data_IF_493179006560
#
_entry.id   IF_493179006560
#
_cell.length_a   1.000
_cell.length_b   1.000
_cell.length_c   1.000
_cell.angle_alpha   90.00
_cell.angle_beta   90.00
_cell.angle_gamma   90.00
#
_symmetry.space_group_name_H-M   'P 1'
#
loop_
_entity.id
_entity.type
_entity.pdbx_description
1 polymer ?
#
# COMPACT_ATOMS: atom_id res chain seq x y z
N UNK A 1 20.06 27.67 -12.46
CA UNK A 1 18.78 27.60 -11.47
C UNK A 1 19.44 27.11 -9.84
N UNK A 2 19.00 28.01 -8.47
CA UNK A 2 19.63 27.14 -7.38
C UNK A 2 18.19 26.02 -7.26
N UNK A 3 19.00 24.91 -6.67
CA UNK A 3 18.19 23.36 -6.76
C UNK A 3 17.28 23.94 -5.87
N UNK A 4 16.54 24.70 -4.89
CA UNK A 4 15.53 24.94 -4.22
C UNK A 4 14.37 25.37 -4.80
N UNK A 5 14.46 26.18 -6.13
CA UNK A 5 13.86 26.12 -7.23
C UNK A 5 12.86 25.30 -7.68
N UNK A 6 13.91 24.68 -8.27
CA UNK A 6 13.43 23.49 -8.90
C UNK A 6 12.56 22.17 -8.30
N UNK A 7 13.36 22.20 -6.83
CA UNK A 7 12.25 21.05 -6.05
C UNK A 7 10.67 21.63 -5.48
N UNK A 8 10.99 22.91 -5.16
CA UNK A 8 9.37 23.83 -5.18
C UNK A 8 8.81 23.30 -6.18
N UNK A 9 9.25 23.69 -7.61
CA UNK A 9 8.42 23.91 -8.70
C UNK A 9 7.77 22.43 -8.93
N UNK A 10 8.94 20.69 -8.53
CA UNK A 10 8.47 19.82 -8.92
C UNK A 10 7.29 19.58 -8.01
N UNK A 11 7.38 19.55 -6.84
CA UNK A 11 6.04 19.45 -5.93
C UNK A 11 5.31 20.21 -6.25
N UNK A 12 5.00 21.60 -7.13
CA UNK A 12 3.74 22.29 -7.67
C UNK A 12 3.48 21.53 -8.68
N UNK A 13 3.87 21.00 -9.49
CA UNK A 13 3.72 19.85 -10.78
C UNK A 13 3.06 18.74 -10.16
N UNK A 14 3.25 18.28 -8.91
CA UNK A 14 2.57 16.71 -8.59
C UNK A 14 1.35 17.44 -8.01
N UNK A 15 1.43 18.61 -7.05
CA UNK A 15 0.05 18.97 -6.48
C UNK A 15 -0.97 19.48 -7.52
N UNK A 16 -0.45 19.82 -8.63
CA UNK A 16 -1.70 20.36 -9.70
C UNK A 16 -2.26 18.85 -10.32
N UNK A 17 -1.21 17.87 -10.75
CA UNK A 17 -1.27 16.66 -11.30
C UNK A 17 -2.53 15.87 -10.74
N UNK A 18 -2.53 15.89 -9.13
CA UNK A 18 -3.15 15.88 -8.40
C UNK A 18 -4.95 15.87 -8.07
N UNK A 19 -4.76 17.54 -8.06
CA UNK A 19 -5.92 18.46 -7.39
C UNK A 19 -6.81 18.31 -8.77
N UNK A 20 -6.21 18.75 -9.88
CA UNK A 20 -6.90 18.25 -11.63
C UNK A 20 -7.65 16.94 -12.12
N UNK A 21 -7.66 16.03 -11.65
CA UNK A 21 -7.85 15.22 -12.75
C UNK A 21 -6.78 15.03 -13.51
N UNK A 22 -5.84 15.37 -13.54
CA UNK A 22 -4.54 15.64 -14.68
C UNK A 22 -4.86 16.85 -14.91
N UNK A 23 -3.27 17.72 -15.88
CA UNK A 23 -3.23 18.65 -15.96
C UNK A 23 -1.90 18.42 -17.64
N UNK A 24 -2.64 18.92 -18.64
CA UNK A 24 -1.45 19.06 -19.72
C UNK A 24 -0.37 20.13 -19.66
N UNK A 25 0.40 19.52 -20.57
CA UNK A 25 2.01 20.64 -20.89
C UNK A 25 2.17 21.89 -20.57
N UNK A 26 1.12 22.42 -21.47
CA UNK A 26 0.48 23.83 -21.06
C UNK A 26 0.34 24.68 -19.73
N UNK A 27 -0.40 23.80 -19.06
CA UNK A 27 -1.50 24.59 -17.80
C UNK A 27 -0.45 24.10 -16.50
N UNK A 28 0.71 23.22 -16.75
CA UNK A 28 1.78 23.09 -16.22
C UNK A 28 2.67 24.13 -16.19
N UNK A 29 3.20 24.44 -17.39
CA UNK A 29 4.00 25.45 -17.90
C UNK A 29 3.44 26.75 -17.55
N UNK A 30 2.09 27.17 -17.66
CA UNK A 30 2.01 28.58 -17.10
C UNK A 30 1.95 28.53 -15.39
N UNK A 31 1.21 27.66 -14.91
CA UNK A 31 1.21 27.63 -13.42
C UNK A 31 2.37 27.71 -12.55
N UNK A 32 3.36 27.16 -13.24
CA UNK A 32 4.73 26.87 -12.52
C UNK A 32 5.72 28.02 -13.64
N UNK A 33 5.10 28.70 -14.26
CA UNK A 33 5.89 30.01 -14.88
C UNK A 33 7.56 29.66 -15.58
N UNK A 34 7.17 28.40 -16.86
CA UNK A 34 8.38 28.18 -17.04
C UNK A 34 7.96 27.31 -18.73
N UNK A 35 9.24 26.86 -19.00
CA UNK A 35 8.67 26.41 -20.91
C UNK A 35 7.90 25.02 -20.71
N UNK A 36 7.28 24.48 -21.42
CA UNK A 36 6.91 23.42 -22.00
C UNK A 36 8.21 22.19 -21.91
N UNK A 37 9.32 22.47 -22.01
CA UNK A 37 10.44 21.77 -22.10
C UNK A 37 10.71 21.63 -21.00
N UNK A 38 10.85 22.37 -19.90
CA UNK A 38 11.47 22.54 -19.01
C UNK A 38 10.48 21.63 -17.71
N UNK A 39 9.03 21.67 -17.99
CA UNK A 39 8.18 20.96 -17.30
C UNK A 39 8.26 19.52 -17.82
N UNK A 40 8.44 19.30 -19.25
CA UNK A 40 8.61 17.59 -19.75
C UNK A 40 9.89 17.36 -18.93
N UNK A 41 11.07 18.16 -18.94
CA UNK A 41 12.13 17.53 -17.73
C UNK A 41 11.94 17.07 -16.74
N UNK A 42 11.14 17.80 -15.87
CA UNK A 42 11.01 17.55 -14.37
C UNK A 42 9.91 16.34 -14.61
N UNK A 43 9.01 16.45 -15.45
CA UNK A 43 8.25 15.12 -15.41
C UNK A 43 9.01 14.00 -15.95
N UNK A 44 9.69 13.76 -16.61
CA UNK A 44 11.12 12.56 -17.01
C UNK A 44 11.67 12.56 -15.26
N UNK A 45 12.22 13.17 -14.76
CA UNK A 45 12.76 13.11 -13.39
C UNK A 45 11.99 13.10 -12.30
N UNK A 46 10.74 13.25 -12.67
CA UNK A 46 9.78 12.63 -11.60
C UNK A 46 9.02 11.18 -11.83
N UNK A 47 9.32 10.92 -12.77
CA UNK A 47 9.09 9.72 -13.13
C UNK A 47 10.31 8.66 -13.09
N UNK A 48 11.71 8.97 -13.40
CA UNK A 48 12.58 8.31 -13.22
C UNK A 48 12.95 8.01 -11.37
N UNK A 49 12.11 9.38 -10.79
CA UNK A 49 12.60 9.15 -9.73
C UNK A 49 11.40 8.00 -8.75
N UNK A 50 10.76 7.13 -9.71
CA UNK A 50 9.66 6.39 -9.48
C UNK A 50 7.90 6.95 -8.88
N UNK A 51 8.06 8.04 -9.69
CA UNK A 51 6.67 8.93 -9.73
C UNK A 51 5.45 8.26 -10.11
N UNK A 52 4.52 7.34 -10.44
CA UNK A 52 3.83 6.99 -11.62
C UNK A 52 2.80 7.50 -12.11
N UNK A 53 3.53 9.02 -12.89
CA UNK A 53 3.10 9.95 -13.82
C UNK A 53 2.99 9.54 -15.35
N UNK A 54 1.57 9.38 -15.90
CA UNK A 54 1.56 8.90 -17.41
C UNK A 54 0.47 10.02 -17.64
N UNK A 55 0.93 9.97 -19.38
CA UNK A 55 0.48 10.95 -19.92
C UNK A 55 -1.06 9.81 -20.58
N UNK A 56 -2.66 10.93 -20.07
CA UNK A 56 -3.48 10.05 -20.28
C UNK A 56 -4.08 10.88 -21.99
N UNK A 57 -3.88 10.01 -22.94
CA UNK A 57 -4.49 10.50 -24.18
C UNK A 57 -5.80 11.25 -24.18
N UNK A 58 -7.40 10.46 -23.32
CA UNK A 58 -8.33 10.79 -23.25
C UNK A 58 -8.45 12.08 -22.64
N UNK A 59 -7.23 12.57 -21.56
CA UNK A 59 -7.88 13.96 -21.20
C UNK A 59 -7.11 14.69 -21.48
N UNK A 60 -5.82 14.11 -22.34
CA UNK A 60 -5.18 15.18 -22.80
C UNK A 60 -3.76 16.11 -21.67
N UNK A 61 -3.56 14.87 -20.76
CA UNK A 61 -3.36 15.62 -19.69
C UNK A 61 -2.16 14.60 -19.01
N UNK A 62 -1.20 14.77 -17.86
CA UNK A 62 -0.08 13.84 -16.90
C UNK A 62 -1.55 13.52 -15.91
N UNK A 63 -1.34 12.22 -15.87
CA UNK A 63 -2.31 11.62 -14.32
C UNK A 63 -1.35 10.90 -13.53
N UNK A 64 -1.79 10.65 -12.18
CA UNK A 64 -1.04 9.57 -11.72
C UNK A 64 -1.73 8.46 -12.13
N UNK A 65 -1.28 7.05 -12.02
CA UNK A 65 -1.85 5.85 -12.62
C UNK A 65 -2.65 5.52 -11.53
N UNK A 66 -3.67 5.25 -12.19
CA UNK A 66 -5.60 4.77 -11.48
C UNK A 66 -5.31 4.50 -9.63
N UNK A 67 -5.78 4.94 -8.53
CA UNK A 67 -6.00 4.56 -7.49
C UNK A 67 -5.00 3.55 -6.19
N UNK A 68 -4.22 4.26 -6.74
CA UNK A 68 -2.92 3.18 -5.53
C UNK A 68 -1.88 4.72 -5.14
N UNK A 69 -2.21 5.55 -4.23
CA UNK A 69 -1.00 5.45 -3.37
C UNK A 69 -1.45 6.48 -2.09
N UNK A 70 -1.55 5.89 -0.79
CA UNK A 70 -1.73 6.35 -0.05
C UNK A 70 -0.77 7.76 0.10
N UNK A 71 -1.40 9.17 0.37
CA UNK A 71 -0.63 10.31 0.82
C UNK A 71 0.79 9.86 1.61
N UNK A 72 1.99 10.08 1.13
CA UNK A 72 3.38 10.14 1.80
C UNK A 72 2.61 10.29 3.25
N UNK A 73 2.98 9.18 3.80
CA UNK A 73 2.54 9.18 5.64
C UNK A 73 4.09 9.35 6.35
N UNK A 74 4.05 10.31 7.43
CA UNK A 74 5.27 10.71 8.01
C UNK A 74 4.82 10.36 9.47
N UNK A 75 5.75 8.94 9.48
CA UNK A 75 5.95 8.54 10.87
C UNK A 75 6.79 9.30 11.91
N UNK A 76 6.34 9.57 13.03
CA UNK A 76 7.81 9.73 14.03
C UNK A 76 8.19 8.44 14.08
N UNK A 77 9.47 8.26 15.02
CA UNK A 77 10.40 7.35 14.90
C UNK A 77 9.86 6.14 15.94
N UNK A 78 9.00 6.67 16.86
CA UNK A 78 8.02 5.40 17.79
C UNK A 78 7.17 4.54 17.30
N UNK A 79 6.63 5.69 16.45
CA UNK A 79 5.80 5.41 15.24
C UNK A 79 5.84 4.18 14.82
N UNK A 80 6.85 4.23 13.56
CA UNK A 80 7.49 3.15 12.81
C UNK A 80 8.12 1.56 13.51
N UNK A 81 8.71 2.51 14.81
CA UNK A 81 8.88 1.09 15.37
C UNK A 81 8.04 0.15 16.08
N UNK A 82 7.30 0.84 16.48
CA UNK A 82 6.03 0.48 17.42
C UNK A 82 5.01 -0.55 15.99
N UNK A 83 4.66 -0.02 14.79
CA UNK A 83 4.15 -0.62 13.78
C UNK A 83 5.17 -2.23 13.40
N UNK A 84 6.72 -2.34 13.22
CA UNK A 84 7.38 -2.91 12.96
C UNK A 84 7.65 -4.05 13.95
N UNK A 85 6.96 -3.51 15.19
CA UNK A 85 6.94 -4.72 15.95
C UNK A 85 5.48 -5.60 16.28
N UNK A 86 4.53 -5.07 16.07
CA UNK A 86 3.23 -5.30 15.75
C UNK A 86 3.17 -6.39 14.51
N UNK A 87 3.56 -5.87 13.51
CA UNK A 87 4.07 -6.48 12.25
C UNK A 87 4.34 -7.83 12.54
N UNK A 88 5.52 -8.49 12.97
CA UNK A 88 6.11 -9.28 13.31
C UNK A 88 5.26 -10.87 13.52
N UNK A 89 4.39 -10.74 14.63
CA UNK A 89 4.19 -12.20 14.68
C UNK A 89 2.64 -12.61 13.14
N UNK A 90 2.70 -11.55 12.55
CA UNK A 90 1.60 -12.42 11.27
C UNK A 90 3.17 -12.23 10.15
N UNK A 91 4.28 -12.18 10.42
CA UNK A 91 5.36 -12.36 9.33
C UNK A 91 6.11 -13.97 9.58
N UNK A 92 5.74 -14.30 11.08
CA UNK A 92 6.10 -15.62 11.78
C UNK A 92 5.27 -16.70 11.45
N UNK A 93 3.83 -16.17 11.49
CA UNK A 93 2.63 -16.90 11.15
C UNK A 93 1.92 -16.74 9.52
N UNK A 94 2.36 -17.55 8.75
CA UNK A 94 2.11 -17.00 7.23
C UNK A 94 0.37 -16.76 7.14
N UNK A 95 -0.20 -15.83 7.04
CA UNK A 95 -1.27 -15.43 6.33
C UNK A 95 -1.90 -15.42 5.20
N UNK A 96 -2.76 -15.19 4.24
CA UNK A 96 -3.40 -14.93 3.12
C UNK A 96 -2.33 -13.37 2.85
N UNK A 97 -1.87 -12.55 4.10
CA UNK A 97 -2.04 -10.93 3.86
C UNK A 97 -0.50 -11.17 3.96
N UNK A 98 0.35 -12.15 3.41
CA UNK A 98 1.90 -12.15 4.26
C UNK A 98 2.51 -11.43 3.37
N UNK A 99 2.17 -11.41 2.28
CA UNK A 99 3.21 -10.97 1.16
C UNK A 99 3.19 -9.47 1.39
N UNK A 100 1.74 -8.83 1.62
CA UNK A 100 1.26 -7.71 1.17
C UNK A 100 1.91 -6.78 2.94
N UNK A 101 1.56 -7.53 4.10
CA UNK A 101 2.62 -7.31 5.05
C UNK A 101 3.76 -7.30 5.19
N UNK A 102 4.73 -7.49 4.42
CA UNK A 102 6.50 -8.24 4.39
C UNK A 102 6.88 -7.14 3.51
N UNK A 103 5.69 -6.92 2.39
CA UNK A 103 6.04 -5.26 1.96
C UNK A 103 5.62 -4.02 2.35
N UNK A 104 4.71 -4.03 3.38
CA UNK A 104 4.57 -2.68 4.13
C UNK A 104 5.48 -2.91 5.27
N UNK A 105 6.08 -3.75 5.63
CA UNK A 105 7.30 -3.87 6.84
C UNK A 105 8.75 -3.08 6.14
N UNK A 106 8.68 -4.13 5.26
CA UNK A 106 10.06 -3.63 4.51
C UNK A 106 10.15 -2.19 4.51
N UNK A 107 8.65 -1.48 3.87
CA UNK A 107 8.70 0.21 3.57
C UNK A 107 8.86 0.82 4.98
N UNK A 108 8.37 0.21 5.95
CA UNK A 108 8.34 0.98 7.63
C UNK A 108 10.13 1.10 7.48
N UNK A 109 10.53 -0.30 7.93
CA UNK A 109 12.14 0.00 7.95
C UNK A 109 13.17 0.67 7.05
N UNK A 110 12.94 0.68 5.80
CA UNK A 110 13.09 1.79 5.03
C UNK A 110 13.13 3.17 5.48
N UNK A 111 11.56 3.64 6.11
CA UNK A 111 11.76 4.75 6.72
C UNK A 111 12.88 5.27 7.96
N UNK A 112 12.72 4.23 8.39
CA UNK A 112 13.92 4.26 9.87
C UNK A 112 15.54 4.38 9.91
N UNK A 113 15.93 5.49 10.33
CA UNK A 113 17.45 5.74 10.73
C UNK A 113 18.09 4.18 10.90
N UNK A 114 19.76 4.03 10.73
CA UNK A 114 20.29 2.78 10.46
C UNK A 114 20.34 2.58 12.15
N UNK A 115 20.67 3.73 12.64
CA UNK A 115 20.53 3.20 14.09
C UNK A 115 19.71 2.38 15.22
N UNK A 116 18.72 3.32 14.30
CA UNK A 116 17.23 3.21 14.91
C UNK A 116 16.57 1.94 14.69
N UNK A 117 17.05 0.87 13.63
CA UNK A 117 17.07 0.25 12.53
C UNK A 117 17.82 -1.02 13.44
N UNK A 118 18.54 -0.47 13.58
CA UNK A 118 19.61 -1.81 15.04
C UNK A 118 18.54 -2.27 16.06
N UNK A 119 18.55 -0.78 16.74
CA UNK A 119 17.18 -0.57 18.08
C UNK A 119 16.21 -1.73 17.90
N UNK A 120 15.71 -1.29 16.85
CA UNK A 120 14.50 -1.91 16.44
C UNK A 120 14.67 -3.93 16.32
N UNK A 121 15.68 -4.62 15.78
CA UNK A 121 16.25 -5.77 15.79
C UNK A 121 16.46 -5.79 17.13
N UNK A 122 16.94 -5.13 17.99
CA UNK A 122 17.37 -5.41 19.29
C UNK A 122 16.33 -5.69 20.13
N UNK A 123 15.28 -4.84 20.05
CA UNK A 123 14.07 -4.87 20.83
C UNK A 123 13.81 -5.97 20.79
N UNK A 124 13.39 -6.64 19.03
CA UNK A 124 12.86 -7.83 18.73
C UNK A 124 13.05 -9.07 19.27
N UNK A 125 14.46 -8.81 19.71
CA UNK A 125 14.66 -10.34 20.39
C UNK A 125 14.20 -10.03 22.01
N UNK A 126 14.02 -9.37 22.50
CA UNK A 126 13.89 -9.07 23.87
C UNK A 126 12.12 -8.55 24.08
N UNK A 127 11.37 -8.64 23.25
CA UNK A 127 9.62 -8.34 23.52
C UNK A 127 9.13 -9.12 22.31
N UNK A 128 8.61 -9.96 22.60
CA UNK A 128 7.68 -10.70 21.74
C UNK A 128 6.08 -10.83 21.81
N UNK A 129 5.49 -10.19 20.95
CA UNK A 129 4.29 -9.65 21.27
C UNK A 129 3.62 -11.07 20.38
N UNK A 130 3.38 -11.83 21.08
CA UNK A 130 2.96 -13.10 20.64
C UNK A 130 1.13 -13.23 20.68
N UNK A 131 0.48 -12.44 19.61
CA UNK A 131 -0.47 -12.94 19.34
C UNK A 131 -1.36 -14.14 19.01
N UNK A 132 -1.37 -14.88 20.16
CA UNK A 132 -1.23 -16.83 19.94
C UNK A 132 -2.16 -17.03 18.61
N UNK A 133 -2.35 -17.74 17.60
CA UNK A 133 -3.10 -19.04 16.84
C UNK A 133 -2.17 -19.79 15.90
N UNK A 134 -2.52 -20.98 16.23
CA UNK A 134 -1.90 -22.07 14.92
C UNK A 134 -2.27 -21.21 13.94
N UNK A 135 -1.58 -21.81 12.63
CA UNK A 135 -1.28 -21.25 11.56
C UNK A 135 -2.31 -22.02 10.21
N UNK A 136 -3.66 -21.61 10.09
CA UNK A 136 -4.65 -22.21 9.71
C UNK A 136 -4.37 -21.83 7.97
N UNK A 137 -3.43 -22.76 7.31
CA UNK A 137 -3.11 -22.61 5.84
C UNK A 137 -4.25 -22.41 5.14
N UNK A 138 -5.08 -20.44 4.69
CA UNK A 138 -5.81 -20.47 3.78
C UNK A 138 -5.29 -19.71 2.37
N UNK A 139 -5.25 -20.94 1.46
CA UNK A 139 -5.15 -20.07 0.11
C UNK A 139 -5.30 -18.36 -0.05
N UNK A 140 -4.23 -17.65 -0.57
CA UNK A 140 -4.38 -16.74 -0.90
C UNK A 140 -5.63 -15.85 -1.90
N UNK A 141 -5.95 -17.37 -2.33
CA UNK A 141 -7.20 -16.80 -3.35
C UNK A 141 -8.48 -17.06 -3.11
N UNK A 142 -8.36 -17.90 -2.03
CA UNK A 142 -9.85 -17.91 -0.98
C UNK A 142 -10.06 -16.56 -0.66
N UNK A 143 -9.31 -16.18 0.52
CA UNK A 143 -9.23 -14.91 1.22
C UNK A 143 -9.80 -13.82 0.10
N UNK A 144 -9.19 -13.57 -0.92
CA UNK A 144 -9.22 -12.03 -1.50
C UNK A 144 -10.59 -12.14 -2.37
N UNK A 145 -11.11 -13.76 -2.61
CA UNK A 145 -12.64 -13.79 -3.09
C UNK A 145 -13.75 -13.25 -2.20
N UNK A 146 -13.40 -13.85 -1.00
CA UNK A 146 -14.38 -13.17 0.30
C UNK A 146 -13.89 -12.16 0.77
N UNK A 147 -12.97 -11.41 0.88
CA UNK A 147 -12.96 -9.73 1.09
C UNK A 147 -13.61 -8.96 0.34
N UNK A 148 -13.29 -9.32 -1.43
CA UNK A 148 -13.81 -8.66 -2.52
C UNK A 148 -15.33 -9.01 -2.74
N UNK A 149 -15.61 -10.06 -2.04
CA UNK A 149 -17.26 -10.27 -1.45
C UNK A 149 -17.80 -9.58 -0.64
N UNK A 150 -16.93 -9.50 0.51
CA UNK A 150 -17.45 -8.11 1.66
C UNK A 150 -17.92 -7.16 0.80
N UNK A 151 -16.58 -6.52 0.91
CA UNK A 151 -16.86 -5.58 -0.10
C UNK A 151 -17.85 -4.72 -0.81
N UNK A 152 -17.84 -5.73 -1.40
CA UNK A 152 -19.42 -5.56 -3.10
C UNK A 152 -20.24 -5.83 -2.72
N UNK A 153 -20.09 -6.25 -1.50
CA UNK A 153 -22.16 -6.81 -0.92
C UNK A 153 -22.25 -8.18 -2.24
N UNK A 154 -21.02 -9.13 -2.05
CA UNK A 154 -21.44 -9.68 -3.07
C UNK A 154 -22.05 -11.62 -2.14
N UNK A 155 -22.91 -12.21 -2.88
CA UNK A 155 -23.25 -13.61 -2.57
C UNK A 155 -21.92 -14.26 -2.95
N UNK A 156 -21.72 -15.64 -1.93
CA UNK A 156 -20.61 -16.68 -2.40
C UNK A 156 -21.12 -18.16 -2.13
N UNK A 157 -21.01 -18.41 -3.26
CA UNK A 157 -21.08 -19.93 -3.26
C UNK A 157 -20.00 -20.76 -2.67
N UNK A 158 -20.15 -21.51 -1.23
CA UNK A 158 -18.79 -22.18 -0.92
C UNK A 158 -18.82 -23.60 -0.58
N UNK A 159 -18.07 -24.49 -0.52
CA UNK A 159 -18.07 -25.78 -0.32
C UNK A 159 -17.79 -26.26 0.93
N UNK A 160 -18.77 -26.78 2.04
CA UNK A 160 -17.98 -26.42 3.39
C UNK A 160 -18.32 -27.52 3.84
N UNK A 161 -17.28 -28.28 4.94
CA UNK A 161 -17.35 -29.52 5.54
C UNK A 161 -17.49 -29.61 6.79
N UNK A 162 -18.37 -30.18 7.19
CA UNK A 162 -19.27 -30.24 8.60
C UNK A 162 -18.53 -30.65 9.34
N UNK A 163 -18.36 -30.41 10.80
CA UNK A 163 -17.85 -30.87 12.01
C UNK A 163 -17.91 -32.32 12.22
N UNK A 164 -18.92 -32.62 11.99
CA UNK A 164 -19.43 -34.17 12.25
C UNK A 164 -19.70 -35.01 11.09
N UNK A 165 -19.33 -34.73 10.13
CA UNK A 165 -19.55 -35.21 8.92
C UNK A 165 -18.71 -35.22 8.11
N UNK A 166 -18.09 -36.24 7.32
CA UNK A 166 -16.62 -35.98 6.40
C UNK A 166 -17.44 -35.88 4.73
N UNK A 167 -18.88 -35.41 4.67
CA UNK A 167 -19.57 -34.66 3.89
C UNK A 167 -19.52 -33.49 3.14
N UNK A 168 -18.96 -33.13 2.26
CA UNK A 168 -18.85 -32.10 1.76
C UNK A 168 -20.48 -31.46 1.00
N UNK A 169 -21.07 -30.34 1.36
CA UNK A 169 -22.21 -29.48 1.38
C UNK A 169 -21.80 -28.48 0.74
N UNK A 170 -22.89 -27.85 -0.91
CA UNK A 170 -22.48 -26.55 -1.11
C UNK A 170 -23.58 -25.74 -0.56
N UNK A 171 -22.70 -24.62 -0.10
CA UNK A 171 -23.86 -23.64 0.79
C UNK A 171 -23.92 -22.02 0.42
N UNK A 172 -24.65 -21.19 -0.13
CA UNK A 172 -24.48 -19.74 -0.36
C UNK A 172 -24.42 -19.32 0.75
N UNK A 173 -23.61 -18.47 0.98
CA UNK A 173 -23.54 -17.25 1.63
C UNK A 173 -23.52 -16.08 1.98
N UNK A 174 -23.86 -14.82 2.84
CA UNK A 174 -23.09 -13.83 2.32
C UNK A 174 -22.41 -13.34 3.52
N UNK A 175 -21.24 -12.80 3.01
CA UNK A 175 -20.38 -12.66 3.74
C UNK A 175 -20.44 -11.09 4.64
N UNK A 176 -20.15 -11.35 5.88
CA UNK A 176 -19.61 -10.08 6.61
C UNK A 176 -18.91 -9.68 7.09
N UNK A 177 -17.73 -10.47 7.50
CA UNK A 177 -16.26 -10.41 8.24
C UNK A 177 -15.50 -11.74 8.14
N UNK A 178 -13.99 -11.47 8.19
CA UNK A 178 -13.21 -12.52 8.04
C UNK A 178 -12.56 -12.02 9.31
N UNK A 179 -12.25 -13.09 10.08
CA UNK A 179 -11.64 -12.55 11.34
C UNK A 179 -10.44 -14.46 11.68
N UNK A 180 -9.38 -13.68 11.64
CA UNK A 180 -8.11 -14.58 12.31
C UNK A 180 -8.12 -14.83 13.72
N UNK A 181 -8.70 -16.10 14.21
CA UNK A 181 -8.36 -16.11 16.03
C UNK A 181 -7.86 -17.51 15.77
N UNK A 182 -6.82 -17.11 17.14
CA UNK A 182 -6.18 -18.00 17.23
C UNK A 182 -6.58 -19.22 18.30
N UNK A 183 -7.02 -20.54 18.29
CA UNK A 183 -6.65 -21.44 19.21
C UNK A 183 -5.89 -21.57 20.16
#
# INVERSE_FOLDING_TARGET
MPKSERLARMLRIVSLIQNRNGAGLKILARECEVSERTIYRDLQALAAGGMPIFFDPSTGGYRFTEEVFLHPLTFELDEAAALAQCLRPFLASPTPLTADLQRAYEKILASLPGERRKMVSRRQEAVDISLASHPVNVGSDVFSRVEEAINNRNRLKIGYYAKTSETRSERKVDPYLVVFRGS
#
